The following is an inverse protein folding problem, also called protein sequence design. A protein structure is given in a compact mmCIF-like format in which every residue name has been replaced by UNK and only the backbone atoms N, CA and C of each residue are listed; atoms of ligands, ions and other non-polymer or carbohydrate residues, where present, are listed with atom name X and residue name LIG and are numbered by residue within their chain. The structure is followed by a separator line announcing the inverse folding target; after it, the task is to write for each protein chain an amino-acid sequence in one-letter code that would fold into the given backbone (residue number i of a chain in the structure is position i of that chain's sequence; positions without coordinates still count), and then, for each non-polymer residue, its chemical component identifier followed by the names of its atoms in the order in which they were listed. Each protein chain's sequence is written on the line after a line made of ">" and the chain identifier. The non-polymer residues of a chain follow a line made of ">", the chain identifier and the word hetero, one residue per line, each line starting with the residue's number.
data_IF_888208331867
#
_entry.id   IF_888208331867
#
_cell.length_a   1.000
_cell.length_b   1.000
_cell.length_c   1.000
_cell.angle_alpha   90.00
_cell.angle_beta   90.00
_cell.angle_gamma   90.00
#
_symmetry.space_group_name_H-M   'P 1'
#
loop_
_entity.id
_entity.type
_entity.pdbx_description
1 polymer ?
#
# COMPACT_ATOMS: atom_id res chain seq x y z
N UNK A 1 3.02 5.15 5.40
CA UNK A 1 1.47 4.38 5.52
C UNK A 1 1.50 2.82 4.21
N UNK A 2 2.01 3.67 3.86
CA UNK A 2 2.24 2.49 2.23
C UNK A 2 3.34 1.42 2.78
N UNK A 3 4.32 2.09 3.62
CA UNK A 3 5.48 0.62 4.30
C UNK A 3 4.88 -0.39 5.22
N UNK A 4 3.67 0.65 5.76
CA UNK A 4 2.87 -0.29 6.82
C UNK A 4 2.00 -1.27 6.25
N UNK A 5 1.00 -0.84 5.10
CA UNK A 5 0.42 -2.01 4.61
C UNK A 5 1.38 -2.97 4.01
N UNK A 6 2.08 -2.59 3.40
CA UNK A 6 3.14 -3.96 2.57
C UNK A 6 3.90 -4.42 3.24
N UNK A 7 4.65 -4.23 4.66
CA UNK A 7 5.14 -4.58 5.58
C UNK A 7 5.73 -6.20 5.64
N UNK A 8 6.34 -6.97 5.17
CA UNK A 8 6.56 -7.83 5.02
C UNK A 8 6.39 -9.10 6.84
N UNK A 9 6.19 -8.12 7.51
CA UNK A 9 6.30 -8.97 8.93
C UNK A 9 4.74 -8.90 9.48
N UNK A 10 3.59 -8.41 8.63
CA UNK A 10 2.45 -8.47 8.88
C UNK A 10 2.25 -9.83 8.52
N UNK A 11 1.11 -10.57 9.85
CA UNK A 11 0.82 -11.80 9.98
C UNK A 11 -0.87 -11.63 9.31
N UNK A 12 -1.41 -10.65 9.10
CA UNK A 12 -2.61 -10.04 8.23
C UNK A 12 -2.35 -8.77 7.86
N UNK A 13 -3.60 -8.15 6.76
CA UNK A 13 -3.98 -7.51 6.36
C UNK A 13 -4.02 -6.45 6.95
N UNK A 14 -3.49 -4.81 7.36
CA UNK A 14 -3.34 -3.72 8.40
C UNK A 14 -4.86 -2.89 6.76
N UNK A 15 -5.95 -3.30 7.45
CA UNK A 15 -7.13 -2.28 6.77
C UNK A 15 -6.97 -1.27 7.17
N UNK A 16 -6.59 -0.74 8.53
CA UNK A 16 -6.13 0.23 8.90
C UNK A 16 -5.57 1.44 8.09
N UNK A 17 -4.46 1.12 7.50
CA UNK A 17 -3.38 1.65 6.86
C UNK A 17 -3.78 1.56 5.38
N UNK A 18 -4.53 0.84 5.01
CA UNK A 18 -5.07 1.10 3.71
C UNK A 18 -6.50 1.87 3.60
N UNK A 19 -7.09 1.87 4.67
CA UNK A 19 -7.98 2.90 4.40
C UNK A 19 -7.67 4.49 5.10
N UNK A 20 -6.76 4.93 5.68
CA UNK A 20 -5.66 5.76 5.67
C UNK A 20 -5.45 6.47 4.48
N UNK A 21 -5.14 5.18 4.11
CA UNK A 21 -4.25 5.82 2.89
C UNK A 21 -5.48 6.27 1.48
N UNK A 22 -6.38 5.71 1.76
CA UNK A 22 -7.94 6.05 0.72
C UNK A 22 -8.17 7.17 0.96
N UNK A 23 -8.01 7.71 2.44
CA UNK A 23 -8.97 9.06 3.14
C UNK A 23 -7.10 9.96 2.28
N UNK A 24 -6.16 9.87 2.61
CA UNK A 24 -5.08 10.76 2.12
C UNK A 24 -5.62 11.02 0.77
N UNK A 25 -5.88 9.70 -0.21
CA UNK A 25 -6.03 10.13 -1.61
C UNK A 25 -6.95 11.06 -2.20
N UNK A 26 -8.17 10.51 -1.23
CA UNK A 26 -9.00 11.49 -1.15
C UNK A 26 -9.25 12.96 -0.60
N UNK A 27 -8.22 13.38 0.25
CA UNK A 27 -8.09 14.79 0.80
C UNK A 27 -7.14 15.13 0.08
N UNK A 28 -6.96 15.14 -1.06
CA UNK A 28 -5.81 15.57 -2.38
C UNK A 28 -4.51 15.42 -1.46
N UNK A 29 -4.24 15.31 -0.32
CA UNK A 29 -2.71 15.60 0.29
C UNK A 29 -1.74 14.75 -0.16
N UNK A 30 -2.24 13.60 -1.71
CA UNK A 30 -1.27 12.85 -2.43
C UNK A 30 -2.07 12.56 -3.40
N UNK A 31 -1.12 12.91 -4.18
CA UNK A 31 -1.46 12.57 -5.95
C UNK A 31 -1.60 11.19 -6.49
N UNK A 32 -2.70 11.22 -6.71
CA UNK A 32 -3.48 9.43 -7.12
C UNK A 32 -2.05 9.04 -8.03
N UNK A 33 -1.50 9.84 -8.91
CA UNK A 33 -0.52 9.32 -9.96
C UNK A 33 0.75 8.59 -8.87
N UNK A 34 1.09 9.65 -8.08
CA UNK A 34 1.98 8.60 -7.06
C UNK A 34 1.78 7.80 -6.36
N UNK A 35 0.63 7.38 -5.58
CA UNK A 35 0.17 6.43 -4.84
C UNK A 35 0.34 4.98 -5.57
N UNK A 36 -0.46 5.18 -7.05
CA UNK A 36 0.13 4.21 -8.14
C UNK A 36 1.22 3.93 -8.58
N UNK A 37 2.04 4.90 -8.53
CA UNK A 37 3.33 4.38 -8.92
C UNK A 37 4.20 3.64 -8.14
N UNK A 38 4.14 4.42 -6.67
CA UNK A 38 4.29 3.40 -5.56
C UNK A 38 3.90 2.20 -5.00
N UNK A 39 2.68 2.18 -5.44
CA UNK A 39 2.22 0.77 -5.38
C UNK A 39 2.90 -0.24 -6.52
N UNK A 40 2.49 0.06 -7.92
CA UNK A 40 3.57 -0.31 -8.68
C UNK A 40 4.73 -1.33 -8.49
N UNK A 41 5.10 -0.13 -7.69
CA UNK A 41 7.14 -0.59 -7.27
C UNK A 41 7.14 -1.54 -6.55
N UNK A 42 5.99 -1.60 -5.77
CA UNK A 42 6.01 -2.88 -4.58
C UNK A 42 4.91 -3.98 -4.84
N UNK A 43 4.45 -3.96 -6.39
CA UNK A 43 4.53 -5.20 -7.01
C UNK A 43 5.46 -5.83 -7.75
N UNK A 44 6.44 -4.99 -7.42
CA UNK A 44 7.97 -5.76 -8.22
C UNK A 44 8.68 -6.44 -7.08
N UNK A 45 8.62 -6.34 -6.23
CA UNK A 45 8.93 -7.27 -4.61
C UNK A 45 9.46 -8.83 -4.92
N UNK A 46 10.20 -9.18 -4.71
CA UNK A 46 10.88 -10.13 -4.48
C UNK A 46 10.40 -11.20 -3.53
N UNK A 47 9.24 -10.57 -2.51
CA UNK A 47 8.39 -10.80 -1.59
C UNK A 47 7.16 -10.96 -1.79
N UNK A 48 7.08 -12.62 -2.55
CA UNK A 48 4.84 -12.55 -2.61
C UNK A 48 3.97 -12.39 -1.77
N UNK A 49 4.07 -11.99 -0.23
CA UNK A 49 3.22 -11.61 0.87
C UNK A 49 3.23 -9.90 -0.14
N UNK A 50 4.02 -9.23 0.25
CA UNK A 50 3.92 -7.99 -0.49
C UNK A 50 3.51 -7.83 -1.66
N UNK A 51 3.53 -8.77 -2.68
CA UNK A 51 2.96 -8.01 -4.01
C UNK A 51 1.45 -9.05 -3.69
N UNK A 52 0.97 -9.72 -3.04
CA UNK A 52 -0.27 -10.37 -2.39
C UNK A 52 -1.23 -9.14 -1.93
N UNK A 53 -0.13 -8.30 -1.00
CA UNK A 53 -0.79 -7.08 0.24
C UNK A 53 -1.46 -5.94 -1.03
N UNK A 54 -0.12 -5.82 -2.20
CA UNK A 54 -0.26 -4.54 -2.85
C UNK A 54 -1.63 -4.85 -3.28
N UNK A 55 -2.04 -6.01 -3.79
CA UNK A 55 -3.22 -6.11 -4.69
C UNK A 55 -4.70 -5.99 -4.00
N UNK A 56 -4.91 -6.11 -2.21
CA UNK A 56 -6.07 -5.90 -1.69
C UNK A 56 -6.55 -4.68 -1.38
#
# INVERSE_FOLDING_TARGET
>A
MIYRATSPLLLEPDWEAVLQLCDIVKSSEVTPKYTVQTIKKKFNSDNGHVVLRSLQ
#
